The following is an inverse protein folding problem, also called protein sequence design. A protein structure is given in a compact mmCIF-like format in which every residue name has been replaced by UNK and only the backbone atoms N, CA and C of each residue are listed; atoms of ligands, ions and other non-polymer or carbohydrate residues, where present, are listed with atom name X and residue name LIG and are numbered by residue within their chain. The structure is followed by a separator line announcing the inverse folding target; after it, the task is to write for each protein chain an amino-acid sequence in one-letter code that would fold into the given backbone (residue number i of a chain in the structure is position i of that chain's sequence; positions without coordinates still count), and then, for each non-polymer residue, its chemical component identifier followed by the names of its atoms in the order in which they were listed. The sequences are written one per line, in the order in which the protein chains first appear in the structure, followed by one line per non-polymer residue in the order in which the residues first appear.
data_IF_584413983277
#
_entry.id   IF_584413983277
#
_cell.length_a   1.000
_cell.length_b   1.000
_cell.length_c   1.000
_cell.angle_alpha   90.00
_cell.angle_beta   90.00
_cell.angle_gamma   90.00
#
_symmetry.space_group_name_H-M   'P 1'
#
loop_
_entity.id
_entity.type
_entity.pdbx_description
1 polymer ?
#
# COMPACT_ATOMS: atom_id res chain seq x y z
N UNK A 1 10.08 18.58 -5.33
CA UNK A 1 10.68 17.46 -4.92
C UNK A 1 9.95 16.16 -5.26
N UNK A 2 11.19 16.15 -6.11
CA UNK A 2 11.00 14.75 -7.13
C UNK A 2 10.97 13.25 -6.08
N UNK A 3 9.99 12.99 -6.17
CA UNK A 3 9.75 11.69 -5.23
C UNK A 3 10.72 10.65 -6.17
N UNK A 4 12.42 10.70 -5.67
CA UNK A 4 12.69 9.23 -6.66
C UNK A 4 12.03 8.16 -6.79
N UNK A 5 12.03 7.26 -7.74
CA UNK A 5 11.54 5.97 -8.04
C UNK A 5 11.88 5.28 -6.78
N UNK A 6 12.87 5.06 -6.01
CA UNK A 6 13.25 4.41 -4.51
C UNK A 6 12.79 4.98 -3.40
N UNK A 7 11.67 5.98 -3.46
CA UNK A 7 10.51 6.43 -2.25
C UNK A 7 8.75 5.89 -2.66
N UNK A 8 8.61 5.58 -3.65
CA UNK A 8 8.05 4.93 -3.56
C UNK A 8 6.87 4.00 -3.13
N UNK A 9 5.61 4.33 -2.81
CA UNK A 9 5.42 3.54 -1.32
C UNK A 9 4.31 2.03 -1.89
N UNK A 10 3.75 1.58 -0.75
CA UNK A 10 2.76 0.74 -1.22
C UNK A 10 1.79 1.21 -0.30
N UNK A 11 0.35 1.51 -1.00
CA UNK A 11 -0.70 1.86 -0.16
C UNK A 11 -1.39 0.52 0.32
N UNK A 12 -1.99 0.66 1.59
CA UNK A 12 -2.76 -0.40 2.51
C UNK A 12 -3.82 0.06 2.20
N UNK A 13 -4.85 -0.27 1.92
CA UNK A 13 -6.42 -0.16 1.85
C UNK A 13 -6.76 0.06 3.77
N UNK A 14 -7.89 0.87 3.60
CA UNK A 14 -8.50 1.04 4.79
C UNK A 14 -9.62 -0.20 5.05
N UNK A 15 -9.32 -1.54 5.71
CA UNK A 15 -9.75 -2.58 5.86
C UNK A 15 -8.78 -3.34 6.80
N UNK A 16 -10.16 -3.96 7.94
CA UNK A 16 -9.86 -4.15 9.13
C UNK A 16 -9.62 -5.83 9.22
N UNK A 17 -8.41 -6.34 8.73
CA UNK A 17 -7.86 -7.75 8.03
C UNK A 17 -7.03 -8.07 9.13
N UNK A 18 -6.31 -8.92 9.86
CA UNK A 18 -5.42 -9.80 10.37
C UNK A 18 -4.20 -9.75 9.25
N UNK A 19 -4.30 -10.66 8.02
CA UNK A 19 -3.40 -10.62 7.20
C UNK A 19 -3.32 -9.57 6.73
N UNK A 20 -3.95 -8.43 6.23
CA UNK A 20 -3.33 -7.26 5.98
C UNK A 20 -2.20 -6.82 6.87
N UNK A 21 -2.93 -6.53 7.95
CA UNK A 21 -1.83 -5.88 9.19
C UNK A 21 -0.30 -7.04 9.18
N UNK A 22 -0.84 -8.15 8.80
CA UNK A 22 0.68 -9.49 8.88
C UNK A 22 1.13 -8.73 7.54
N UNK A 23 0.88 -8.55 6.39
CA UNK A 23 1.58 -7.90 5.35
C UNK A 23 2.26 -6.86 5.16
N UNK A 24 1.39 -5.88 5.75
CA UNK A 24 1.72 -4.20 6.41
C UNK A 24 3.31 -4.42 7.86
N UNK A 25 2.89 -5.08 8.12
CA UNK A 25 4.01 -5.08 9.37
C UNK A 25 5.40 -6.04 8.41
N UNK A 26 5.54 -7.22 7.69
CA UNK A 26 6.40 -7.45 7.13
C UNK A 26 7.22 -6.47 6.24
N UNK A 27 6.42 -6.01 5.22
CA UNK A 27 6.56 -5.01 4.37
C UNK A 27 7.38 -3.89 4.55
N UNK A 28 7.06 -3.24 6.10
CA UNK A 28 8.07 -2.41 6.84
C UNK A 28 8.82 -2.95 7.71
N UNK A 29 8.91 -3.78 7.84
CA UNK A 29 10.61 -5.10 8.65
C UNK A 29 11.21 -5.02 6.95
N UNK A 30 11.01 -5.21 5.69
CA UNK A 30 11.72 -5.21 4.76
C UNK A 30 11.88 -3.98 4.36
N UNK A 31 11.93 -2.87 5.06
CA UNK A 31 11.92 -1.74 4.73
C UNK A 31 11.25 -0.38 3.52
N UNK A 32 10.52 -1.44 3.33
CA UNK A 32 9.09 -0.88 2.63
C UNK A 32 8.80 0.20 3.01
N UNK A 33 8.13 1.11 2.24
CA UNK A 33 7.17 2.61 3.28
C UNK A 33 6.07 2.24 2.36
N UNK A 34 5.34 1.77 3.64
CA UNK A 34 4.04 1.67 3.30
C UNK A 34 2.60 2.28 4.08
N UNK A 35 1.54 2.89 3.41
CA UNK A 35 0.83 4.34 3.70
C UNK A 35 -0.30 3.70 4.26
N UNK A 36 -0.96 3.48 5.41
CA UNK A 36 -2.54 3.45 5.32
C UNK A 36 -3.58 4.32 4.78
N UNK A 37 -4.46 3.59 4.05
CA UNK A 37 -5.60 4.57 4.12
C UNK A 37 -6.20 5.01 5.38
N UNK A 38 -6.57 5.82 5.24
CA UNK A 38 -7.69 6.87 6.16
C UNK A 38 -9.34 6.27 5.76
N UNK A 39 -10.08 6.49 6.53
CA UNK A 39 -11.62 5.90 6.53
C UNK A 39 -12.68 6.90 5.53
N UNK A 40 -12.70 6.19 4.47
CA UNK A 40 -13.02 6.75 2.95
C UNK A 40 -12.22 7.00 2.06
N UNK A 41 -10.61 7.24 2.42
CA UNK A 41 -9.82 7.32 1.49
C UNK A 41 -9.69 6.00 0.28
N UNK A 42 -9.67 6.13 -0.90
CA UNK A 42 -9.65 4.97 -2.10
C UNK A 42 -8.43 4.84 -2.15
N UNK A 43 -8.32 4.29 -3.68
CA UNK A 43 -7.01 4.31 -4.64
C UNK A 43 -6.23 5.57 -5.26
N UNK A 44 -7.70 6.51 -5.32
CA UNK A 44 -6.91 7.91 -6.15
C UNK A 44 -5.79 8.31 -4.65
N UNK A 45 -6.38 8.30 -3.58
CA UNK A 45 -6.02 8.97 -2.67
C UNK A 45 -4.38 8.45 -2.37
N UNK A 46 -3.99 7.40 -3.10
CA UNK A 46 -2.60 6.60 -3.15
C UNK A 46 -1.48 7.39 -4.02
N UNK A 47 -2.25 7.90 -5.05
CA UNK A 47 -0.98 8.57 -5.68
C UNK A 47 -0.70 9.99 -5.22
N UNK A 48 -1.30 10.39 -4.42
CA UNK A 48 -1.50 11.86 -3.60
C UNK A 48 -0.51 11.60 -2.90
N UNK A 49 -0.36 10.35 -1.69
CA UNK A 49 0.55 10.14 -1.15
C UNK A 49 2.46 9.60 -1.22
N UNK A 50 2.45 9.66 -2.89
CA UNK A 50 3.31 9.07 -3.65
C UNK A 50 3.50 7.27 -3.52
N UNK A 51 2.10 7.08 -3.58
CA UNK A 51 2.46 5.11 -3.75
C UNK A 51 2.17 4.85 -5.69
N UNK A 52 3.19 3.89 -5.83
CA UNK A 52 3.58 3.15 -6.93
C UNK A 52 2.80 1.88 -7.24
N UNK A 53 2.56 1.49 -5.70
CA UNK A 53 2.13 0.08 -5.61
C UNK A 53 0.70 0.45 -4.52
N UNK A 54 0.02 -1.07 -4.57
CA UNK A 54 -0.64 -1.27 -3.16
C UNK A 54 -1.10 -2.75 -2.69
N UNK A 55 -1.54 -3.23 -1.47
CA UNK A 55 -1.71 -4.65 -1.40
C UNK A 55 -3.21 -4.77 -1.77
N UNK A 56 -3.45 -5.59 -2.74
CA UNK A 56 -4.74 -6.13 -2.68
C UNK A 56 -4.70 -7.94 -2.79
N UNK A 57 -6.30 -7.56 -2.02
CA UNK A 57 -6.75 -9.08 -1.68
C UNK A 57 -7.13 -10.21 -3.12
N UNK A 58 -6.22 -10.87 -3.65
CA UNK A 58 -6.36 -11.67 -4.69
C UNK A 58 -6.08 -13.17 -4.08
N UNK A 59 -7.40 -13.83 -4.68
CA UNK A 59 -7.21 -15.37 -4.06
C UNK A 59 -6.63 -15.98 -2.71
N UNK A 60 -7.45 -14.79 -1.99
CA UNK A 60 -7.48 -14.86 -0.31
C UNK A 60 -6.37 -14.59 0.19
N UNK A 61 -5.30 -13.95 -0.42
CA UNK A 61 -4.13 -13.51 0.28
C UNK A 61 -3.92 -12.01 -0.43
N UNK A 62 -3.32 -11.43 0.54
CA UNK A 62 -2.99 -9.87 0.41
C UNK A 62 -1.47 -9.95 -0.39
N UNK A 63 -1.36 -9.13 -1.79
CA UNK A 63 -0.38 -9.60 -2.37
C UNK A 63 -0.08 -7.97 -3.20
N UNK A 64 1.22 -7.24 -2.96
CA UNK A 64 1.71 -6.10 -3.75
C UNK A 64 1.12 -5.94 -5.39
N UNK A 65 0.65 -5.32 -5.36
CA UNK A 65 0.15 -4.80 -7.05
C UNK A 65 0.43 -3.67 -7.62
N UNK A 66 0.98 -3.43 -9.08
CA UNK A 66 0.84 -2.10 -9.28
C UNK A 66 -0.17 -1.46 -8.69
N UNK A 67 -0.18 0.03 -8.96
CA UNK A 67 -1.01 0.99 -9.29
C UNK A 67 -2.23 1.10 -10.43
N UNK A 68 -3.05 0.85 -10.71
CA UNK A 68 -3.63 1.43 -11.68
C UNK A 68 -3.28 2.84 -12.72
N UNK A 69 -2.90 2.77 -13.40
CA UNK A 69 -2.37 4.34 -14.00
C UNK A 69 -4.21 5.17 -14.42
#
# INVERSE_FOLDING_TARGET
MQVDAQDAGVWAPDHHDLYLWQAVQRLRSEGVRVVQALPGQDVSAAHEAGCDRQLQLRDGRWQVAPLAS
#
